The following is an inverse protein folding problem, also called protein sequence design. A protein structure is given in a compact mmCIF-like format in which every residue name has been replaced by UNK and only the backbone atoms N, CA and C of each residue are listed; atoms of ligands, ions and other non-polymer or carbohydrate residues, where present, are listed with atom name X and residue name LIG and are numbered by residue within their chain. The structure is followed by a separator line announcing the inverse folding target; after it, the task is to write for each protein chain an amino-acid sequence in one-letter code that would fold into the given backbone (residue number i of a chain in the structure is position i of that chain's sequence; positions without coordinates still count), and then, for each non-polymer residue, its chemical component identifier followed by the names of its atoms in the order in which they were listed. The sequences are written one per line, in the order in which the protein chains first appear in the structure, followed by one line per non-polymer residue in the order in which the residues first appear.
data_IF_883517370565
#
_entry.id   IF_883517370565
#
_cell.length_a   1.000
_cell.length_b   1.000
_cell.length_c   1.000
_cell.angle_alpha   90.00
_cell.angle_beta   90.00
_cell.angle_gamma   90.00
#
_symmetry.space_group_name_H-M   'P 1'
#
loop_
_entity.id
_entity.type
_entity.pdbx_description
1 polymer ?
#
# COMPACT_ATOMS: atom_id res chain seq x y z
N UNK A 1 3.77 5.12 -21.84
CA UNK A 1 2.66 5.26 -20.72
C UNK A 1 3.86 5.91 -19.17
N UNK A 2 3.52 6.61 -18.77
CA UNK A 2 4.36 7.09 -17.83
C UNK A 2 4.35 6.15 -16.58
N UNK A 3 5.39 6.38 -15.56
CA UNK A 3 5.39 5.19 -14.92
C UNK A 3 5.82 6.41 -13.27
N UNK A 4 5.68 5.71 -12.43
CA UNK A 4 5.94 6.24 -11.03
C UNK A 4 7.13 4.83 -10.31
N UNK A 5 7.48 4.74 -9.87
CA UNK A 5 8.40 3.55 -9.29
C UNK A 5 7.84 4.01 -7.92
N UNK A 6 7.82 2.49 -7.18
CA UNK A 6 7.47 2.45 -5.98
C UNK A 6 8.87 2.47 -5.00
N UNK A 7 10.32 2.95 -5.42
CA UNK A 7 11.32 3.85 -4.83
C UNK A 7 11.30 5.15 -3.99
N UNK A 8 9.91 5.58 -5.24
CA UNK A 8 9.82 7.21 -4.91
C UNK A 8 8.71 7.35 -3.93
N UNK A 9 8.54 7.29 -2.54
CA UNK A 9 7.61 7.23 -1.52
C UNK A 9 8.04 8.35 -0.48
N UNK A 10 6.57 9.11 -0.15
CA UNK A 10 6.30 10.15 0.98
C UNK A 10 5.91 9.43 2.03
N UNK A 11 6.11 10.14 3.28
CA UNK A 11 5.12 9.32 4.66
C UNK A 11 4.30 10.21 5.37
N UNK A 12 4.37 11.59 4.80
CA UNK A 12 3.77 12.82 5.00
C UNK A 12 3.16 13.45 3.52
N UNK A 13 1.55 13.89 3.92
CA UNK A 13 0.97 14.51 2.66
C UNK A 13 1.44 15.56 2.99
N UNK A 14 2.07 16.46 2.50
CA UNK A 14 2.53 18.12 2.66
C UNK A 14 2.92 18.30 1.45
N UNK A 15 3.01 19.92 0.71
CA UNK A 15 3.51 21.10 -0.30
C UNK A 15 4.92 20.55 -0.21
N UNK A 16 5.26 20.74 0.53
CA UNK A 16 7.30 20.40 0.31
C UNK A 16 7.77 19.29 -0.30
N UNK A 17 6.71 18.53 -0.64
CA UNK A 17 7.16 17.13 -1.23
C UNK A 17 7.08 17.42 -2.34
N UNK A 18 8.58 17.33 -3.32
CA UNK A 18 8.98 17.45 -4.84
C UNK A 18 8.41 16.47 -5.30
N UNK A 19 7.70 16.86 -6.55
CA UNK A 19 7.01 15.97 -7.54
C UNK A 19 8.21 14.93 -8.48
N UNK A 20 7.92 13.47 -8.37
CA UNK A 20 8.84 12.99 -9.33
C UNK A 20 8.41 12.96 -10.62
N UNK A 21 7.35 13.41 -10.73
CA UNK A 21 6.18 13.49 -12.32
C UNK A 21 5.76 14.44 -12.67
N UNK A 22 5.60 15.01 -14.21
CA UNK A 22 4.95 16.13 -14.26
C UNK A 22 3.69 15.57 -15.53
N UNK A 23 2.14 15.06 -15.30
CA UNK A 23 1.16 15.12 -16.35
C UNK A 23 0.24 16.40 -16.23
N UNK A 24 -0.11 16.10 -17.81
CA UNK A 24 -1.27 16.91 -18.12
C UNK A 24 -2.73 16.16 -17.68
N UNK A 25 -3.63 17.00 -17.90
CA UNK A 25 -4.91 16.09 -17.53
C UNK A 25 -5.58 15.20 -18.56
N UNK A 26 -5.62 14.05 -18.45
CA UNK A 26 -6.10 13.25 -18.91
C UNK A 26 -4.89 11.85 -19.56
N UNK A 27 -4.15 12.16 -18.79
CA UNK A 27 -2.77 11.08 -19.05
C UNK A 27 -2.98 10.20 -18.05
N UNK A 28 -2.81 8.80 -18.37
CA UNK A 28 -2.44 7.88 -17.79
C UNK A 28 -1.27 7.30 -17.13
N UNK A 29 -0.93 7.33 -16.18
CA UNK A 29 0.10 7.15 -15.01
C UNK A 29 0.18 5.30 -14.35
N UNK A 30 0.97 4.86 -15.16
CA UNK A 30 1.56 3.36 -13.69
C UNK A 30 2.11 3.65 -12.62
N UNK A 31 1.26 3.90 -11.16
CA UNK A 31 1.97 3.44 -9.72
C UNK A 31 2.69 2.46 -9.41
N UNK A 32 3.71 2.11 -8.76
CA UNK A 32 4.37 1.34 -8.04
C UNK A 32 4.43 1.22 -7.25
N UNK A 33 3.55 0.45 -6.10
CA UNK A 33 3.52 0.74 -4.65
C UNK A 33 3.87 -0.12 -3.73
N UNK A 34 4.08 -0.24 -2.40
CA UNK A 34 4.91 -1.30 -1.39
C UNK A 34 3.83 -1.18 -0.99
N UNK A 35 3.82 -2.16 0.01
CA UNK A 35 2.79 -2.43 0.84
C UNK A 35 3.00 -1.31 2.42
N UNK A 36 2.19 -1.57 3.10
CA UNK A 36 1.97 -0.79 4.34
C UNK A 36 3.47 -1.07 5.20
N UNK A 37 3.98 -2.04 5.13
CA UNK A 37 5.17 -2.28 5.57
C UNK A 37 6.56 -2.04 5.30
N UNK A 38 6.37 -1.12 3.87
CA UNK A 38 7.14 -0.73 2.77
C UNK A 38 7.83 -2.19 2.10
N UNK A 39 7.79 -3.03 2.17
CA UNK A 39 8.54 -4.69 2.03
C UNK A 39 8.75 -5.45 2.99
N UNK A 40 8.80 -5.04 4.32
CA UNK A 40 10.34 -5.87 5.37
C UNK A 40 9.37 -7.13 5.55
N UNK A 41 7.86 -7.07 5.76
CA UNK A 41 7.30 -8.38 6.02
C UNK A 41 7.49 -9.17 5.04
N UNK A 42 8.34 -10.42 4.96
CA UNK A 42 8.06 -11.27 3.76
C UNK A 42 8.45 -12.83 4.16
N UNK A 43 8.42 -13.11 5.68
CA UNK A 43 8.01 -14.02 6.23
C UNK A 43 7.54 -14.14 7.64
N UNK A 44 6.91 -15.60 7.92
CA UNK A 44 6.27 -15.68 9.70
C UNK A 44 7.42 -15.21 10.70
N UNK A 45 8.47 -15.15 10.10
CA UNK A 45 9.55 -14.40 11.39
C UNK A 45 9.20 -13.50 11.33
N UNK A 46 8.77 -12.45 10.60
CA UNK A 46 8.77 -10.80 10.41
C UNK A 46 7.60 -10.23 11.37
N UNK A 47 8.35 -10.26 12.35
CA UNK A 47 6.49 -9.67 13.63
C UNK A 47 6.47 -7.99 13.85
N UNK A 48 5.66 -7.93 14.35
CA UNK A 48 5.52 -6.29 14.32
C UNK A 48 6.53 -5.67 15.03
N UNK A 49 7.58 -6.39 16.21
CA UNK A 49 8.82 -5.92 16.74
C UNK A 49 9.70 -5.71 15.89
N UNK A 50 9.56 -6.26 14.81
CA UNK A 50 10.89 -5.87 13.56
C UNK A 50 10.42 -4.72 12.97
N UNK A 51 9.48 -4.05 12.77
CA UNK A 51 8.63 -3.40 12.17
C UNK A 51 9.61 -1.61 12.42
N UNK A 52 10.03 -1.05 11.33
CA UNK A 52 9.98 0.56 11.63
C UNK A 52 8.97 1.37 11.14
N UNK A 53 7.95 1.54 11.86
CA UNK A 53 6.61 1.95 12.49
C UNK A 53 7.12 3.93 11.33
N UNK A 54 8.55 4.55 11.54
CA UNK A 54 8.82 5.79 10.83
C UNK A 54 8.25 5.19 9.42
N UNK A 55 8.56 4.28 8.93
CA UNK A 55 8.30 3.89 7.02
C UNK A 55 7.24 3.02 7.15
N UNK A 56 6.04 3.04 7.66
CA UNK A 56 5.46 2.20 7.13
C UNK A 56 4.39 3.02 6.54
N UNK A 57 3.18 2.74 5.73
CA UNK A 57 2.32 3.02 4.72
C UNK A 57 2.52 4.36 4.16
N UNK A 58 3.83 3.92 3.49
CA UNK A 58 4.38 4.27 2.27
C UNK A 58 3.25 4.90 0.68
N UNK A 59 3.66 6.25 0.85
CA UNK A 59 2.89 6.87 -0.63
C UNK A 59 3.43 7.01 -1.43
N UNK A 60 3.45 6.53 -3.06
CA UNK A 60 4.25 6.55 -4.40
C UNK A 60 3.56 7.86 -4.63
N UNK A 61 5.05 8.71 -5.02
CA UNK A 61 4.69 9.83 -5.58
C UNK A 61 5.60 10.89 -4.92
N UNK A 62 5.30 11.69 -4.93
CA UNK A 62 3.95 12.76 -5.61
C UNK A 62 3.86 12.90 -7.25
N UNK A 63 2.63 12.98 -8.23
CA UNK A 63 2.78 13.70 -9.23
C UNK A 63 2.77 15.27 -8.93
N UNK A 64 2.84 16.06 -9.97
CA UNK A 64 2.69 17.15 -10.29
C UNK A 64 1.88 17.22 -11.70
N UNK A 65 0.25 17.73 -11.40
CA UNK A 65 -0.36 18.37 -12.66
C UNK A 65 -0.32 19.19 -13.23
N UNK A 66 0.08 19.57 -14.54
CA UNK A 66 0.38 21.03 -15.10
C UNK A 66 -1.05 21.52 -15.35
N UNK A 67 -0.84 22.65 -14.88
CA UNK A 67 -2.32 23.57 -15.05
C UNK A 67 -3.57 23.23 -14.26
N UNK A 68 -3.07 22.53 -12.95
CA UNK A 68 -3.77 22.70 -11.80
C UNK A 68 -3.86 23.87 -10.79
N UNK A 69 -4.90 24.13 -10.74
CA UNK A 69 -4.99 25.21 -9.71
C UNK A 69 -5.72 25.26 -8.26
N UNK A 70 -5.65 26.13 -7.49
CA UNK A 70 -6.47 25.69 -5.87
C UNK A 70 -7.67 26.15 -6.40
N UNK A 71 -8.72 25.07 -5.51
CA UNK A 71 -9.82 24.99 -6.13
C UNK A 71 -10.33 24.26 -6.89
N UNK A 72 -9.41 23.68 -7.99
CA UNK A 72 -10.29 22.27 -8.99
C UNK A 72 -10.48 21.40 -8.19
N UNK A 73 -10.99 20.45 -8.69
CA UNK A 73 -11.13 19.43 -8.71
C UNK A 73 -10.30 18.16 -9.23
N UNK A 74 -9.56 17.46 -8.62
CA UNK A 74 -8.71 15.96 -8.64
C UNK A 74 -9.60 14.91 -9.26
N UNK A 75 -10.03 14.33 -10.51
CA UNK A 75 -10.78 13.23 -10.66
C UNK A 75 -9.83 12.00 -11.08
N UNK A 76 -9.56 11.33 -10.15
CA UNK A 76 -8.79 9.72 -10.88
C UNK A 76 -9.70 9.27 -10.98
N UNK A 77 -9.50 7.92 -12.26
CA UNK A 77 -9.95 6.98 -12.38
C UNK A 77 -8.83 6.06 -12.67
N UNK A 78 -9.20 4.88 -12.07
CA UNK A 78 -8.40 3.83 -11.59
C UNK A 78 -8.86 2.75 -12.90
N UNK A 79 -7.78 2.48 -13.52
CA UNK A 79 -8.26 1.59 -14.74
C UNK A 79 -7.95 0.70 -14.12
N UNK A 80 -7.24 0.13 -14.00
CA UNK A 80 -6.32 -1.47 -13.67
C UNK A 80 -5.69 -1.75 -11.77
N UNK A 81 -6.20 -2.16 -10.95
CA UNK A 81 -5.33 -2.46 -10.13
C UNK A 81 -4.53 -4.04 -10.18
N UNK A 82 -3.13 -4.31 -9.77
CA UNK A 82 -2.42 -5.38 -10.16
C UNK A 82 -2.00 -5.71 -8.75
N UNK A 83 -2.25 -6.75 -8.13
CA UNK A 83 -1.76 -7.43 -6.67
C UNK A 83 -0.51 -8.29 -6.55
N UNK A 84 -0.04 -8.37 -5.89
CA UNK A 84 1.05 -9.43 -5.65
C UNK A 84 0.56 -10.61 -5.20
N UNK A 85 1.15 -11.98 -5.11
CA UNK A 85 0.98 -12.64 -5.43
C UNK A 85 0.93 -13.18 -3.78
N UNK A 86 1.62 -13.03 -2.45
CA UNK A 86 1.29 -12.75 -1.25
C UNK A 86 0.71 -11.36 -0.53
N UNK A 87 0.50 -11.79 0.39
CA UNK A 87 0.00 -10.94 1.34
C UNK A 87 0.51 -11.05 3.01
N UNK A 88 0.54 -9.97 4.21
CA UNK A 88 0.74 -10.39 5.35
C UNK A 88 -0.14 -9.98 6.45
N UNK A 89 -0.15 -10.14 7.02
CA UNK A 89 -1.08 -10.31 8.28
C UNK A 89 -0.37 -10.53 9.34
N UNK A 90 -0.46 -9.36 10.16
CA UNK A 90 -0.09 -9.31 11.52
C UNK A 90 -1.14 -9.05 12.37
N UNK A 91 -0.49 -9.39 13.79
CA UNK A 91 -1.30 -9.62 14.92
C UNK A 91 -0.26 -9.58 16.22
N UNK A 92 -1.00 -9.03 17.53
CA UNK A 92 0.11 -7.81 18.26
C UNK A 92 -1.13 -7.62 19.37
N UNK A 93 -0.03 -7.98 20.91
CA UNK A 93 -0.93 -7.58 22.30
C UNK A 93 -1.22 -5.61 21.67
N UNK A 94 -2.05 -5.50 21.86
CA UNK A 94 -2.04 -3.51 21.73
C UNK A 94 -2.42 -3.15 20.36
N UNK A 95 -2.38 -4.23 18.83
CA UNK A 95 -2.58 -3.71 18.01
C UNK A 95 -3.88 -4.14 17.53
N UNK A 96 -4.71 -3.39 17.04
CA UNK A 96 -5.89 -3.55 16.35
C UNK A 96 -6.90 -3.95 17.07
N UNK A 97 -8.79 -3.89 16.46
CA UNK A 97 -10.06 -3.69 17.73
C UNK A 97 -10.00 -4.93 18.88
N UNK A 98 -9.48 -6.08 18.46
CA UNK A 98 -9.30 -7.22 19.37
C UNK A 98 -8.39 -7.84 19.94
N UNK A 99 -7.50 -6.79 19.75
CA UNK A 99 -5.94 -6.80 20.42
C UNK A 99 -5.82 -7.15 22.38
N UNK A 100 -7.36 -7.09 23.00
CA UNK A 100 -7.02 -7.08 24.13
C UNK A 100 -6.99 -9.40 24.23
N UNK A 101 -7.39 -9.95 23.25
CA UNK A 101 -7.22 -11.38 23.33
C UNK A 101 -6.10 -12.48 22.86
N UNK A 102 -5.09 -11.33 22.74
CA UNK A 102 -4.05 -11.65 21.96
C UNK A 102 -2.64 -11.28 22.87
N UNK A 103 -2.38 -12.49 23.52
CA UNK A 103 -1.23 -12.49 23.93
C UNK A 103 0.22 -12.67 23.49
N UNK A 104 0.69 -12.80 21.78
CA UNK A 104 1.89 -13.13 21.32
C UNK A 104 1.37 -12.52 19.82
N UNK A 105 2.82 -12.13 19.47
CA UNK A 105 2.63 -11.70 18.10
C UNK A 105 2.68 -12.31 17.39
N UNK A 106 2.26 -12.93 15.70
CA UNK A 106 1.72 -13.59 14.88
C UNK A 106 1.92 -12.76 13.82
N UNK A 107 2.50 -13.47 12.35
CA UNK A 107 2.93 -13.00 11.43
C UNK A 107 2.62 -14.50 10.72
N UNK A 108 1.22 -13.86 9.71
CA UNK A 108 0.50 -14.88 8.73
C UNK A 108 0.66 -14.80 7.25
N UNK A 109 1.83 -15.28 6.22
CA UNK A 109 1.42 -14.93 4.46
C UNK A 109 0.21 -15.91 4.40
N UNK A 110 -0.23 -15.02 3.62
CA UNK A 110 -1.35 -15.49 2.75
C UNK A 110 -1.20 -15.34 1.32
N UNK A 111 -1.52 -16.35 0.47
CA UNK A 111 -1.15 -16.77 -0.63
C UNK A 111 -2.89 -15.99 -1.63
N UNK A 112 -2.09 -14.94 -2.70
CA UNK A 112 -3.11 -14.51 -3.34
C UNK A 112 -3.16 -15.24 -5.22
N UNK A 113 -4.66 -15.88 -5.08
CA UNK A 113 -4.78 -15.88 -6.72
C UNK A 113 -5.59 -14.91 -7.42
N UNK A 114 -5.90 -15.53 -8.89
CA UNK A 114 -6.91 -14.63 -9.70
C UNK A 114 -8.14 -14.17 -8.90
N UNK A 115 -8.94 -15.00 -7.83
CA UNK A 115 -10.52 -14.96 -7.19
C UNK A 115 -10.31 -15.17 -5.95
N UNK A 116 -9.37 -15.34 -4.68
CA UNK A 116 -9.25 -15.31 -3.85
C UNK A 116 -8.00 -14.95 -3.25
N UNK A 117 -8.39 -15.11 -2.10
CA UNK A 117 -7.01 -15.04 -1.09
C UNK A 117 -6.46 -15.87 -0.56
N UNK A 118 -5.89 -16.82 -0.05
CA UNK A 118 -6.05 -18.39 0.89
C UNK A 118 -4.96 -17.66 2.34
N UNK A 119 -6.41 -17.39 2.95
CA UNK A 119 -5.93 -17.49 4.89
C UNK A 119 -6.00 -18.64 5.87
N UNK A 120 -4.85 -18.93 6.24
CA UNK A 120 -5.18 -19.97 7.56
C UNK A 120 -6.28 -21.51 7.08
N UNK A 121 -6.22 -21.64 5.79
CA UNK A 121 -7.17 -22.49 5.21
C UNK A 121 -8.42 -22.06 5.14
N UNK A 122 -9.02 -20.76 4.93
CA UNK A 122 -10.15 -19.70 4.42
C UNK A 122 -9.39 -19.55 3.14
N UNK A 123 -10.73 -19.35 2.21
CA UNK A 123 -10.91 -19.30 1.10
C UNK A 123 -11.01 -18.08 1.37
N UNK A 124 -11.32 -16.49 0.70
CA UNK A 124 -11.56 -15.16 1.17
C UNK A 124 -11.57 -14.61 -0.60
N UNK A 125 -12.62 -14.21 -0.88
CA UNK A 125 -12.89 -14.16 -2.08
C UNK A 125 -12.21 -13.11 -2.19
N UNK A 126 -11.48 -12.10 -3.48
CA UNK A 126 -10.46 -11.33 -4.09
C UNK A 126 -11.61 -10.36 -4.15
N UNK A 127 -11.44 -8.87 -3.47
CA UNK A 127 -11.76 -7.79 -4.12
C UNK A 127 -10.51 -6.85 -4.65
N UNK A 128 -10.46 -6.38 -5.32
CA UNK A 128 -8.63 -5.30 -5.93
C UNK A 128 -9.06 -4.40 -4.95
N UNK A 129 -8.06 -3.79 -4.02
CA UNK A 129 -8.72 -2.63 -3.58
C UNK A 129 -6.88 -2.10 -3.52
N UNK A 130 -7.36 -0.74 -3.27
CA UNK A 130 -5.90 0.28 -2.78
C UNK A 130 -6.19 1.19 -2.15
N UNK A 131 -5.45 1.13 -0.52
CA UNK A 131 -5.94 2.24 0.36
C UNK A 131 -4.57 3.20 0.76
#
# INVERSE_FOLDING_TARGET
MKRVSCEHVIFEMNKENEPVLTVTSGETVVFETQDCFSGDVKTEADTVSNIDFSTVNPATGPLYVEGAEVGDTLKVSIKRITIDAKGAVLTAPGLGLLSEGIEFEETAIAEVTDTATLYKGYEIPLRKMIG
#
